data_IF_655000751509
#
_entry.id   IF_655000751509
#
_cell.length_a   1.000
_cell.length_b   1.000
_cell.length_c   1.000
_cell.angle_alpha   90.00
_cell.angle_beta   90.00
_cell.angle_gamma   90.00
#
_symmetry.space_group_name_H-M   'P 1'
#
loop_
_entity.id
_entity.type
_entity.pdbx_description
1 polymer ?
#
# COMPACT_ATOMS: atom_id res chain seq x y z
N UNK A 1 -53.91 -7.79 26.86
CA UNK A 1 -54.56 -6.87 25.96
C UNK A 1 -53.38 -5.81 25.18
N UNK A 2 -52.85 -5.82 23.85
CA UNK A 2 -51.93 -5.49 23.22
C UNK A 2 -51.41 -3.16 23.74
N UNK A 3 -50.31 -3.31 24.05
CA UNK A 3 -50.23 -1.72 22.97
C UNK A 3 -48.57 -1.38 23.23
N UNK A 4 -47.92 -1.66 21.72
CA UNK A 4 -46.26 -1.62 21.87
C UNK A 4 -46.73 0.19 21.33
N UNK A 5 -45.70 0.85 21.80
CA UNK A 5 -45.39 2.47 21.10
C UNK A 5 -44.00 2.36 21.23
N UNK A 6 -43.59 2.55 20.47
CA UNK A 6 -41.87 2.98 20.45
C UNK A 6 -41.94 4.88 20.17
N UNK A 7 -41.11 5.23 20.39
CA UNK A 7 -40.57 6.39 20.42
C UNK A 7 -39.11 6.39 20.85
N UNK A 8 -38.08 7.16 20.41
CA UNK A 8 -37.81 7.68 18.71
C UNK A 8 -36.18 8.49 18.90
N UNK A 9 -35.54 7.77 18.33
CA UNK A 9 -34.06 8.20 18.34
C UNK A 9 -33.76 9.42 17.41
N UNK A 10 -33.19 10.43 18.43
CA UNK A 10 -32.52 11.57 17.35
C UNK A 10 -31.24 11.82 17.44
N UNK A 11 -30.44 11.18 15.88
CA UNK A 11 -29.40 10.86 15.73
C UNK A 11 -28.35 11.95 14.44
N UNK A 12 -28.11 13.20 15.09
CA UNK A 12 -27.72 14.24 14.35
C UNK A 12 -26.09 13.93 13.57
N UNK A 13 -26.40 13.69 12.49
CA UNK A 13 -24.91 13.64 11.22
C UNK A 13 -25.53 14.75 10.23
N UNK A 14 -24.72 15.37 10.15
CA UNK A 14 -24.19 16.84 9.15
C UNK A 14 -23.64 15.54 8.06
N UNK A 15 -23.53 15.36 6.91
CA UNK A 15 -23.18 14.71 6.18
C UNK A 15 -22.92 15.59 4.88
N UNK A 16 -21.94 16.56 4.43
CA UNK A 16 -21.51 17.11 3.48
C UNK A 16 -21.40 16.22 2.44
N UNK A 17 -22.12 16.17 1.54
CA UNK A 17 -21.38 15.53 -0.11
C UNK A 17 -20.45 16.66 -0.92
N UNK A 18 -19.42 16.23 -0.44
CA UNK A 18 -18.07 16.96 -1.74
C UNK A 18 -18.49 16.23 -2.53
N UNK A 19 -18.71 16.74 -3.67
CA UNK A 19 -18.66 16.31 -5.26
C UNK A 19 -16.81 16.48 -5.75
N UNK A 20 -16.43 15.31 -5.27
CA UNK A 20 -15.14 15.46 -5.93
C UNK A 20 -15.21 14.60 -7.08
N UNK A 21 -14.55 15.54 -8.03
CA UNK A 21 -14.49 15.22 -9.61
C UNK A 21 -13.76 14.12 -10.01
N UNK A 22 -14.46 12.82 -10.70
CA UNK A 22 -14.04 11.58 -10.96
C UNK A 22 -12.39 11.76 -11.94
N UNK A 23 -11.64 11.55 -11.11
CA UNK A 23 -10.11 11.59 -12.22
C UNK A 23 -10.47 10.55 -12.60
N UNK A 24 -10.51 10.86 -14.21
CA UNK A 24 -10.30 9.69 -15.22
C UNK A 24 -8.80 9.97 -15.78
N UNK A 25 -8.68 7.72 -14.68
CA UNK A 25 -7.26 7.48 -15.26
C UNK A 25 -7.68 7.18 -16.70
N UNK A 26 -6.68 7.09 -17.54
CA UNK A 26 -6.39 6.73 -19.04
C UNK A 26 -5.55 5.64 -18.79
N UNK A 27 -6.47 4.20 -18.74
CA UNK A 27 -5.99 2.93 -19.10
C UNK A 27 -5.07 2.67 -20.63
N UNK A 28 -3.80 3.06 -20.71
CA UNK A 28 -3.13 2.83 -21.76
C UNK A 28 -3.03 1.24 -22.20
N UNK A 29 -3.37 0.55 -22.52
CA UNK A 29 -3.42 -0.84 -23.18
C UNK A 29 -2.69 -0.95 -24.47
N UNK A 30 -1.39 -0.90 -24.47
CA UNK A 30 -0.67 -1.11 -25.73
C UNK A 30 -0.29 -2.78 -26.25
N UNK A 31 -1.34 -3.25 -26.59
CA UNK A 31 -1.52 -4.73 -27.27
C UNK A 31 -0.41 -4.56 -28.76
N UNK A 32 0.58 -5.15 -29.04
CA UNK A 32 0.99 -5.73 -30.02
C UNK A 32 1.32 -5.03 -31.29
N UNK A 33 2.81 -5.32 -31.67
CA UNK A 33 3.56 -5.05 -32.91
C UNK A 33 5.50 -4.78 -32.98
N UNK A 34 5.94 -5.50 -32.71
CA UNK A 34 7.75 -5.17 -33.23
C UNK A 34 8.55 -4.97 -32.39
N UNK A 35 9.53 -5.35 -31.15
CA UNK A 35 10.36 -5.55 -30.59
C UNK A 35 10.24 -4.94 -29.51
N UNK A 36 11.16 -6.13 -28.15
CA UNK A 36 11.19 -5.85 -26.87
C UNK A 36 9.97 -6.15 -25.97
N UNK A 37 9.91 -6.82 -25.31
CA UNK A 37 8.83 -7.46 -24.51
C UNK A 37 8.62 -6.60 -23.37
N UNK A 38 6.88 -6.04 -23.40
CA UNK A 38 6.60 -6.06 -22.00
C UNK A 38 5.18 -7.19 -21.67
N UNK A 39 5.17 -7.92 -21.04
CA UNK A 39 3.99 -9.07 -21.47
C UNK A 39 2.29 -8.73 -20.72
N UNK A 40 1.92 -9.39 -21.61
CA UNK A 40 0.17 -8.90 -21.06
C UNK A 40 0.17 -9.54 -19.73
N UNK A 41 -0.37 -8.34 -18.68
CA UNK A 41 -0.93 -8.65 -17.54
C UNK A 41 -0.47 -7.38 -16.68
N UNK A 42 0.38 -7.01 -16.77
CA UNK A 42 0.61 -5.59 -15.77
C UNK A 42 0.43 -4.08 -16.55
N UNK A 43 -0.92 -3.13 -16.03
CA UNK A 43 -0.87 -2.52 -16.26
C UNK A 43 -0.11 -1.09 -15.58
N UNK A 44 1.11 -0.45 -16.35
CA UNK A 44 1.44 0.40 -15.55
C UNK A 44 1.22 1.57 -15.35
N UNK A 45 0.75 2.15 -14.60
CA UNK A 45 0.26 3.64 -14.32
C UNK A 45 1.46 4.40 -14.32
N UNK A 46 1.19 5.23 -15.53
CA UNK A 46 2.55 6.25 -15.89
C UNK A 46 1.96 7.20 -16.16
N UNK A 47 2.22 8.19 -14.61
CA UNK A 47 1.45 9.17 -14.79
C UNK A 47 2.25 10.34 -15.73
N UNK A 48 1.68 10.87 -16.92
CA UNK A 48 2.12 11.82 -17.94
C UNK A 48 1.46 13.57 -17.11
N UNK A 49 3.21 13.89 -16.78
CA UNK A 49 3.34 15.08 -16.35
C UNK A 49 3.61 15.70 -17.47
N UNK A 50 2.70 16.47 -18.29
CA UNK A 50 3.13 17.83 -19.32
C UNK A 50 3.95 18.98 -18.37
N UNK A 51 4.94 19.15 -19.00
CA UNK A 51 5.98 20.33 -18.35
C UNK A 51 5.52 21.53 -19.67
N UNK A 52 5.03 22.44 -19.06
CA UNK A 52 4.75 23.94 -19.26
C UNK A 52 4.71 24.28 -18.12
N UNK A 53 5.99 25.60 -17.98
CA UNK A 53 6.09 27.22 -17.82
C UNK A 53 5.63 27.52 -16.42
N UNK A 54 7.00 27.39 -15.90
CA UNK A 54 7.55 28.67 -14.43
C UNK A 54 6.39 29.28 -13.49
N UNK A 55 6.34 28.94 -12.54
CA UNK A 55 6.17 29.73 -11.39
C UNK A 55 6.40 28.99 -9.98
N UNK A 56 7.17 29.65 -8.93
CA UNK A 56 7.59 28.79 -7.67
C UNK A 56 6.40 28.96 -6.70
N UNK A 57 6.40 28.16 -6.15
CA UNK A 57 5.83 27.71 -4.78
C UNK A 57 5.93 26.40 -4.54
N UNK A 58 7.02 26.37 -3.71
CA UNK A 58 7.02 24.75 -2.96
C UNK A 58 5.68 23.72 -2.74
N UNK A 59 5.25 22.89 -4.06
CA UNK A 59 4.47 21.81 -4.06
C UNK A 59 5.67 20.59 -3.76
N UNK A 60 5.46 20.34 -2.45
CA UNK A 60 5.51 18.85 -1.74
C UNK A 60 5.50 17.95 -3.06
N UNK A 61 6.22 17.49 -4.55
CA UNK A 61 5.91 16.13 -5.24
C UNK A 61 5.45 15.06 -4.39
N UNK A 62 4.77 15.16 -3.80
CA UNK A 62 3.89 13.66 -3.50
C UNK A 62 4.08 12.69 -4.83
N UNK A 63 5.78 11.94 -4.18
CA UNK A 63 5.82 11.01 -5.07
C UNK A 63 4.93 9.61 -4.89
N UNK A 64 4.35 9.55 -5.29
CA UNK A 64 2.66 8.64 -5.30
C UNK A 64 3.81 7.37 -5.87
N UNK A 65 4.47 6.54 -4.41
CA UNK A 65 5.69 5.65 -3.70
C UNK A 65 4.25 4.24 -4.69
N UNK A 66 5.32 3.75 -5.43
CA UNK A 66 5.13 2.80 -6.59
C UNK A 66 4.81 1.34 -5.22
N UNK A 67 3.33 1.21 -5.43
CA UNK A 67 2.85 -0.12 -4.93
C UNK A 67 3.38 -1.33 -5.87
N UNK A 68 4.00 -2.08 -4.83
CA UNK A 68 5.23 -3.47 -5.66
C UNK A 68 4.49 -4.27 -5.67
N UNK A 69 3.63 -5.08 -4.63
CA UNK A 69 2.71 -6.00 -4.85
C UNK A 69 1.36 -6.13 -3.43
N UNK A 70 0.27 -6.62 -4.28
CA UNK A 70 -0.86 -6.87 -3.57
C UNK A 70 -1.02 -8.51 -2.99
N UNK A 71 -0.83 -8.99 -1.41
CA UNK A 71 -1.56 -9.61 -0.91
C UNK A 71 -2.98 -10.22 -0.71
N UNK A 72 -3.62 -10.72 -0.79
CA UNK A 72 -4.70 -11.75 -0.03
C UNK A 72 -4.45 -11.15 1.07
N UNK A 73 -5.57 -11.97 1.93
CA UNK A 73 -5.73 -11.99 3.51
C UNK A 73 -5.04 -13.09 3.62
N UNK A 74 -4.43 -13.95 2.79
CA UNK A 74 -3.42 -15.52 3.29
C UNK A 74 -2.55 -15.06 3.15
N UNK A 75 -1.70 -13.61 2.60
CA UNK A 75 -0.85 -13.57 1.99
C UNK A 75 0.01 -14.23 0.80
N UNK A 76 -1.25 -14.57 0.19
CA UNK A 76 -0.49 -14.92 -1.75
C UNK A 76 -0.76 -13.55 -2.38
N UNK A 77 0.20 -13.39 -3.49
CA UNK A 77 0.08 -12.66 -4.37
C UNK A 77 -1.70 -12.31 -4.76
N UNK A 78 -1.82 -11.08 -5.05
CA UNK A 78 -3.09 -10.82 -5.77
C UNK A 78 -2.59 -9.63 -7.02
N UNK A 79 -3.35 -9.36 -7.94
CA UNK A 79 -3.15 -8.97 -8.98
C UNK A 79 -3.38 -7.01 -8.83
N UNK A 80 -4.68 -7.02 -7.46
CA UNK A 80 -5.28 -5.80 -7.27
C UNK A 80 -5.10 -5.63 -5.66
N UNK A 81 -5.64 -4.91 -4.88
CA UNK A 81 -5.85 -4.56 -3.91
C UNK A 81 -7.42 -5.69 -3.57
N UNK A 82 -7.46 -6.40 -2.41
CA UNK A 82 -8.68 -7.05 -1.89
C UNK A 82 -8.68 -6.78 -0.65
N UNK A 83 -10.62 -7.28 -0.19
CA UNK A 83 -10.93 -6.81 1.35
C UNK A 83 -9.63 -8.11 2.16
N UNK A 84 -9.51 -7.03 3.50
CA UNK A 84 -8.67 -7.93 4.56
C UNK A 84 -7.11 -8.05 3.82
N UNK A 85 -6.66 -7.61 2.41
CA UNK A 85 -5.63 -7.66 2.14
C UNK A 85 -4.70 -6.63 2.53
N UNK A 86 -3.10 -6.92 1.78
CA UNK A 86 -2.32 -5.71 2.17
C UNK A 86 -1.67 -5.52 0.99
N UNK A 87 -0.94 -4.60 0.91
CA UNK A 87 -0.31 -4.32 -0.20
C UNK A 87 1.37 -3.37 0.59
N UNK A 88 2.43 -4.02 -0.31
CA UNK A 88 3.71 -3.26 0.03
C UNK A 88 3.98 -2.41 -1.03
N UNK A 89 4.24 -1.41 -0.48
CA UNK A 89 4.97 -0.04 -1.51
C UNK A 89 6.24 0.21 -1.19
N UNK A 90 7.20 0.41 -2.23
CA UNK A 90 8.48 1.03 -2.29
C UNK A 90 8.94 2.42 -2.13
N UNK A 91 9.37 2.82 -1.11
CA UNK A 91 9.61 4.08 -0.46
C UNK A 91 10.91 4.46 -1.31
N UNK A 92 12.12 3.91 -0.80
CA UNK A 92 12.85 3.86 -1.54
C UNK A 92 13.70 2.84 -1.74
N UNK A 93 14.68 3.05 -3.19
CA UNK A 93 15.33 1.70 -3.82
C UNK A 93 17.12 2.48 -3.74
N UNK A 94 17.86 1.72 -3.49
CA UNK A 94 19.79 1.91 -3.78
C UNK A 94 20.00 0.52 -3.84
N UNK A 95 20.63 0.54 -5.11
CA UNK A 95 21.08 -0.41 -5.69
C UNK A 95 20.13 -1.62 -5.61
N UNK A 96 20.69 -2.39 -4.74
CA UNK A 96 19.94 -3.89 -4.77
C UNK A 96 19.41 -3.82 -2.75
N UNK A 97 19.35 -2.90 -2.31
CA UNK A 97 18.21 -2.30 -1.31
C UNK A 97 16.92 -1.42 -1.36
N UNK A 98 16.16 -2.36 -0.92
CA UNK A 98 15.13 -2.05 -0.91
C UNK A 98 14.26 -1.54 -0.08
N UNK A 99 14.14 -0.37 0.44
CA UNK A 99 13.40 0.48 1.24
C UNK A 99 11.60 0.26 1.09
N UNK A 100 10.84 -1.01 1.76
CA UNK A 100 9.42 -1.28 1.81
C UNK A 100 8.67 -0.88 3.08
N UNK A 101 7.52 -0.49 2.75
CA UNK A 101 6.54 -0.79 3.98
C UNK A 101 5.09 -1.63 3.33
N UNK A 102 4.70 -2.16 4.07
CA UNK A 102 3.34 -2.64 4.18
C UNK A 102 2.19 -2.25 4.50
N UNK A 103 0.90 -2.29 4.19
CA UNK A 103 0.02 -1.54 4.56
C UNK A 103 -1.45 -2.55 4.59
N UNK A 104 -2.37 -1.68 5.12
CA UNK A 104 -3.66 -2.96 4.99
C UNK A 104 -4.29 -2.37 4.12
N UNK A 105 -4.82 -3.05 2.76
CA UNK A 105 -5.65 -2.72 2.09
C UNK A 105 -6.94 -2.44 1.89
N UNK A 106 -7.43 -2.19 3.18
CA UNK A 106 -8.71 -1.88 3.24
C UNK A 106 -9.22 -0.19 3.68
N UNK A 107 -7.65 -0.11 4.60
CA UNK A 107 -8.00 1.46 4.75
C UNK A 107 -6.53 2.16 4.60
N UNK A 108 -5.74 1.71 3.99
CA UNK A 108 -3.70 2.29 3.80
C UNK A 108 -3.25 2.54 5.10
N UNK A 109 -3.79 2.00 6.17
CA UNK A 109 -3.22 1.92 7.63
C UNK A 109 -2.16 1.46 7.18
N UNK A 110 -0.86 2.15 7.90
CA UNK A 110 0.30 1.02 7.98
C UNK A 110 0.25 -0.28 9.15
N UNK A 111 0.93 -1.12 7.95
CA UNK A 111 0.93 -2.92 8.92
C UNK A 111 2.23 -2.86 9.29
N UNK A 112 3.45 -1.69 9.05
CA UNK A 112 5.05 -2.07 9.32
C UNK A 112 5.48 -0.81 9.47
N UNK A 113 6.17 -0.39 10.11
CA UNK A 113 7.83 0.30 10.01
C UNK A 113 8.10 0.02 8.23
N UNK A 114 8.90 1.49 7.92
CA UNK A 114 9.86 1.17 6.71
C UNK A 114 10.97 0.20 7.16
N UNK A 115 11.25 -1.07 6.25
CA UNK A 115 12.13 -1.87 6.36
C UNK A 115 13.03 -2.13 5.29
N UNK A 116 14.27 -2.77 5.14
CA UNK A 116 14.89 -2.80 4.19
C UNK A 116 14.64 -4.67 3.40
N UNK A 117 14.45 -4.76 2.23
CA UNK A 117 14.85 -5.99 1.79
C UNK A 117 15.00 -5.89 0.38
N UNK A 118 15.62 -7.81 0.18
CA UNK A 118 16.30 -8.20 -1.19
C UNK A 118 15.25 -7.77 -2.08
N UNK A 119 15.80 -7.14 -3.24
CA UNK A 119 15.00 -7.65 -4.66
C UNK A 119 13.98 -9.50 -4.67
N UNK A 120 14.84 -10.37 -4.45
CA UNK A 120 14.56 -11.43 -4.39
C UNK A 120 13.35 -12.02 -3.31
N UNK A 121 12.83 -10.80 -1.97
CA UNK A 121 12.21 -11.04 -0.92
C UNK A 121 10.68 -10.17 -1.02
N UNK A 122 10.73 -9.12 -2.56
CA UNK A 122 9.77 -8.19 -2.46
C UNK A 122 8.12 -8.49 -2.72
N UNK A 123 8.20 -9.67 -3.65
CA UNK A 123 7.23 -10.69 -3.40
C UNK A 123 6.59 -11.67 -2.46
N UNK A 124 7.39 -11.79 -1.24
CA UNK A 124 6.98 -12.61 0.03
C UNK A 124 6.47 -11.94 0.62
N UNK A 125 5.29 -12.10 1.35
CA UNK A 125 4.28 -11.28 2.24
C UNK A 125 5.15 -11.65 3.61
N UNK A 126 5.73 -12.18 4.01
CA UNK A 126 6.62 -12.65 5.58
C UNK A 126 7.85 -12.16 5.20
N UNK A 127 8.67 -11.18 4.30
CA UNK A 127 10.28 -10.75 4.15
C UNK A 127 10.07 -10.42 5.16
N UNK A 128 11.71 -10.23 5.78
CA UNK A 128 11.99 -9.89 7.27
C UNK A 128 13.59 -9.11 6.44
N UNK A 129 13.53 -7.66 7.19
CA UNK A 129 15.68 -7.35 6.99
C UNK A 129 16.35 -8.20 7.45
N UNK A 130 17.36 -8.37 6.78
CA UNK A 130 18.94 -9.20 7.02
C UNK A 130 19.66 -8.48 8.32
N UNK A 131 19.28 -6.73 8.27
CA UNK A 131 19.85 -6.36 9.73
C UNK A 131 18.61 -5.43 9.99
N UNK A 132 18.97 -5.10 11.01
CA UNK A 132 17.82 -4.63 11.62
C UNK A 132 16.25 -5.02 12.25
N UNK A 133 15.31 -4.03 12.74
CA UNK A 133 14.16 -4.18 13.44
C UNK A 133 12.87 -4.17 12.46
N UNK A 134 11.95 -5.44 12.37
CA UNK A 134 10.75 -5.24 11.39
C UNK A 134 9.37 -5.32 12.91
N UNK A 135 9.25 -4.18 12.67
CA UNK A 135 7.74 -3.93 13.51
C UNK A 135 6.64 -4.14 12.71
N UNK A 136 5.74 -5.17 13.59
CA UNK A 136 4.68 -4.91 12.78
C UNK A 136 3.20 -4.83 13.84
N UNK A 137 2.45 -4.15 13.22
CA UNK A 137 0.96 -3.51 13.86
C UNK A 137 -0.23 -4.26 14.06
N UNK A 138 -1.05 -4.09 14.07
CA UNK A 138 -2.44 -4.56 14.04
C UNK A 138 -3.34 -3.10 13.46
N UNK A 139 -4.78 -3.85 12.57
CA UNK A 139 -5.38 -3.14 12.04
C UNK A 139 -5.72 -2.20 13.16
N UNK A 140 -6.09 -2.00 14.50
CA UNK A 140 -6.46 -1.03 15.15
C UNK A 140 -4.83 -0.24 15.19
N UNK A 141 -3.56 -0.03 15.24
CA UNK A 141 -2.44 0.15 15.21
C UNK A 141 -1.69 -0.04 16.50
N UNK A 142 -2.03 -0.80 17.38
CA UNK A 142 -1.13 -1.39 18.68
C UNK A 142 -0.11 -2.11 17.80
N UNK A 143 1.08 -1.99 18.64
CA UNK A 143 2.14 -3.43 18.12
C UNK A 143 1.97 -5.05 18.16
N UNK A 144 1.96 -5.32 17.11
CA UNK A 144 1.83 -7.17 17.51
C UNK A 144 2.77 -7.72 17.41
N UNK A 145 4.17 -7.21 17.14
CA UNK A 145 5.46 -8.12 16.90
C UNK A 145 6.31 -7.32 16.22
N UNK A 146 7.50 -7.14 17.08
CA UNK A 146 8.79 -6.62 16.99
C UNK A 146 10.03 -7.39 16.94
N UNK A 147 10.60 -7.61 16.31
CA UNK A 147 11.78 -8.56 15.52
C UNK A 147 12.94 -8.06 15.33
N UNK A 148 13.81 -8.15 15.61
CA UNK A 148 15.04 -7.70 15.12
C UNK A 148 16.21 -8.98 14.92
N UNK A 149 16.39 -8.26 13.63
CA UNK A 149 17.80 -9.46 12.88
C UNK A 149 18.70 -8.71 12.68
N UNK A 150 20.05 -9.58 12.69
CA UNK A 150 21.28 -9.94 12.12
C UNK A 150 22.09 -10.46 11.34
N UNK A 151 22.27 -10.59 10.12
CA UNK A 151 22.21 -11.34 8.65
C UNK A 151 21.64 -11.97 8.76
N UNK A 152 20.45 -11.42 8.69
CA UNK A 152 18.84 -12.36 8.47
C UNK A 152 18.43 -13.37 9.00
N UNK A 153 19.35 -13.85 10.16
CA UNK A 153 18.76 -14.43 11.70
C UNK A 153 18.11 -13.83 12.90
N UNK A 154 17.02 -14.49 13.43
CA UNK A 154 16.30 -13.47 14.52
C UNK A 154 17.09 -13.50 15.28
N UNK A 155 17.61 -12.49 16.25
CA UNK A 155 18.19 -12.15 17.32
C UNK A 155 17.66 -11.63 18.83
N UNK A 156 16.60 -11.02 18.30
CA UNK A 156 15.22 -10.91 19.36
C UNK A 156 13.38 -10.55 18.87
N UNK A 157 12.87 -10.78 19.59
CA UNK A 157 11.37 -10.86 19.60
C UNK A 157 10.46 -10.79 20.62
N UNK A 158 9.83 -9.80 20.18
CA UNK A 158 8.64 -9.10 21.40
C UNK A 158 7.33 -9.64 20.49
N UNK A 159 5.88 -9.99 21.52
CA UNK A 159 4.91 -9.99 20.82
C UNK A 159 4.11 -9.50 21.84
#
# INVERSE_FOLDING_TARGET
MKNILFAGLLVTTLSACSVGTPGMSVGVGLGTGIGRHIGLGTSINIPVGTNIGKAENNSIKTVEEPIVTYFDAQGKISNSAVKGGFHRQLLHRRGNEYVVQDFYSDNNRKRTDPYTVDRKHLLEFRAHPENGTLTVYAYNGNIMQQQTYQKGRLVNARY
#
